data_IF_760355273731
#
_entry.id   IF_760355273731
#
_cell.length_a   1.000
_cell.length_b   1.000
_cell.length_c   1.000
_cell.angle_alpha   90.00
_cell.angle_beta   90.00
_cell.angle_gamma   90.00
#
_symmetry.space_group_name_H-M   'P 1'
#
loop_
_entity.id
_entity.type
_entity.pdbx_description
1 polymer ?
#
# COMPACT_ATOMS: atom_id res chain seq x y z
N UNK A 1 -26.91 55.15 17.93
CA UNK A 1 -27.11 53.85 18.40
C UNK A 1 -26.00 53.42 17.48
N UNK A 2 -24.59 52.59 17.86
CA UNK A 2 -24.14 51.75 17.60
C UNK A 2 -24.01 50.61 18.24
N UNK A 3 -24.52 49.87 17.58
CA UNK A 3 -24.89 48.11 17.97
C UNK A 3 -23.49 47.90 17.04
N UNK A 4 -22.62 47.39 18.04
CA UNK A 4 -21.35 46.95 17.71
C UNK A 4 -21.70 44.99 18.36
N UNK A 5 -21.96 44.47 17.59
CA UNK A 5 -22.11 42.59 17.97
C UNK A 5 -20.61 42.52 18.80
N UNK A 6 -20.72 41.38 19.73
CA UNK A 6 -19.24 41.55 20.15
C UNK A 6 -18.54 40.38 19.02
N UNK A 7 -17.34 40.40 18.29
CA UNK A 7 -16.47 39.86 17.69
C UNK A 7 -16.56 38.56 18.65
N UNK A 8 -16.72 36.70 17.76
CA UNK A 8 -16.78 35.93 18.53
C UNK A 8 -15.77 35.46 18.95
N UNK A 9 -15.79 34.57 20.66
CA UNK A 9 -15.10 34.86 20.97
C UNK A 9 -13.99 33.75 20.31
N UNK A 10 -12.53 34.26 20.83
CA UNK A 10 -11.67 33.06 19.82
C UNK A 10 -11.51 31.68 20.62
N UNK A 11 -11.89 31.07 19.26
CA UNK A 11 -12.18 29.47 19.85
C UNK A 11 -10.82 29.13 20.83
N UNK A 12 -11.54 28.65 21.87
CA UNK A 12 -10.29 27.49 22.90
C UNK A 12 -9.61 26.91 21.97
N UNK A 13 -8.39 27.24 22.39
CA UNK A 13 -7.69 25.44 21.29
C UNK A 13 -7.38 24.31 21.73
N UNK A 14 -8.52 23.65 21.38
CA UNK A 14 -8.43 22.14 21.72
C UNK A 14 -7.11 21.54 22.26
N UNK A 15 -7.24 20.89 23.03
CA UNK A 15 -6.34 20.12 23.87
C UNK A 15 -5.31 19.26 22.76
N UNK A 16 -4.09 19.58 22.60
CA UNK A 16 -3.29 18.84 21.48
C UNK A 16 -3.45 17.24 21.47
N UNK A 17 -3.98 16.67 21.06
CA UNK A 17 -4.22 15.20 21.02
C UNK A 17 -2.41 15.06 20.85
N UNK A 18 -2.01 14.26 21.80
CA UNK A 18 -0.46 13.66 21.60
C UNK A 18 0.00 12.30 21.24
N UNK A 19 -0.31 11.99 19.62
CA UNK A 19 -0.27 10.56 19.53
C UNK A 19 1.22 9.84 19.86
N UNK A 20 1.32 9.05 20.48
CA UNK A 20 2.59 8.12 21.18
C UNK A 20 2.50 6.16 20.43
N UNK A 21 3.67 6.18 20.76
CA UNK A 21 3.37 4.38 20.08
C UNK A 21 2.82 3.93 21.23
N UNK A 22 2.33 4.14 22.34
CA UNK A 22 1.09 3.08 23.67
C UNK A 22 -0.26 3.62 22.99
N UNK A 23 -0.44 4.83 22.29
CA UNK A 23 -2.24 4.97 21.99
C UNK A 23 -2.61 4.61 21.38
N UNK A 24 -4.01 4.08 21.97
CA UNK A 24 -5.09 3.23 21.63
C UNK A 24 -5.63 3.63 20.02
N UNK A 25 -5.66 3.20 19.32
CA UNK A 25 -6.47 2.93 18.12
C UNK A 25 -7.36 3.41 17.65
N UNK A 26 -8.42 3.60 19.04
CA UNK A 26 -9.92 3.48 18.87
C UNK A 26 -9.56 5.18 19.68
N UNK A 27 -8.53 5.87 20.32
CA UNK A 27 -8.95 6.90 20.77
C UNK A 27 -8.43 8.20 19.40
N UNK A 28 -7.20 7.43 18.27
CA UNK A 28 -7.00 8.18 17.44
C UNK A 28 -8.05 8.36 16.43
N UNK A 29 -8.93 6.71 16.11
CA UNK A 29 -10.18 7.14 15.34
C UNK A 29 -11.16 7.51 15.87
N UNK A 30 -11.55 8.05 17.18
CA UNK A 30 -12.77 8.04 17.27
C UNK A 30 -13.49 8.93 16.38
N UNK A 31 -12.95 10.10 16.00
CA UNK A 31 -13.54 10.75 14.89
C UNK A 31 -14.24 10.29 13.94
N UNK A 32 -13.23 9.49 13.27
CA UNK A 32 -13.50 8.46 11.57
C UNK A 32 -14.48 7.71 11.92
N UNK A 33 -14.68 6.80 13.68
CA UNK A 33 -15.79 6.50 13.74
C UNK A 33 -17.19 7.13 13.63
N UNK A 34 -17.28 8.28 14.16
CA UNK A 34 -18.54 8.86 14.76
C UNK A 34 -18.92 9.40 12.91
N UNK A 35 -17.56 9.54 11.73
CA UNK A 35 -17.81 10.44 10.63
C UNK A 35 -18.37 9.23 9.91
N UNK A 36 -18.04 7.57 10.30
CA UNK A 36 -18.60 6.90 9.81
C UNK A 36 -19.73 6.41 10.00
N UNK A 37 -20.63 6.72 11.22
CA UNK A 37 -21.77 6.41 11.29
C UNK A 37 -22.97 7.64 10.94
N UNK A 38 -22.01 8.43 11.02
CA UNK A 38 -22.85 9.99 10.59
C UNK A 38 -23.55 9.89 9.42
N UNK A 39 -22.28 9.05 8.56
CA UNK A 39 -22.47 9.17 6.96
C UNK A 39 -22.87 7.46 6.49
N UNK A 40 -23.56 7.00 7.35
CA UNK A 40 -24.23 5.62 7.40
C UNK A 40 -23.61 4.73 6.22
N UNK A 41 -22.19 4.51 6.69
CA UNK A 41 -21.33 3.55 6.45
C UNK A 41 -21.53 2.21 6.41
N UNK A 42 -22.62 1.92 7.25
CA UNK A 42 -23.08 0.31 7.77
C UNK A 42 -24.08 -0.47 6.04
N UNK A 43 -24.12 0.82 5.50
CA UNK A 43 -24.91 0.23 4.23
C UNK A 43 -24.00 0.34 3.15
N UNK A 44 -22.61 0.50 3.03
CA UNK A 44 -21.63 0.54 1.97
C UNK A 44 -20.42 -0.23 2.07
N UNK A 45 -20.39 -1.19 1.13
CA UNK A 45 -18.98 -1.91 1.08
C UNK A 45 -18.11 -0.95 1.32
N UNK A 46 -17.10 -0.98 2.16
CA UNK A 46 -15.84 -0.72 2.02
C UNK A 46 -14.89 -1.27 1.99
N UNK A 47 -13.50 -1.35 1.19
CA UNK A 47 -12.78 -2.24 1.16
C UNK A 47 -10.89 -1.27 1.14
N UNK A 48 -10.46 -1.46 2.26
CA UNK A 48 -9.18 -1.07 2.17
C UNK A 48 -7.88 -1.64 1.08
N UNK A 49 -7.73 -1.05 0.58
CA UNK A 49 -6.86 -1.63 -0.28
C UNK A 49 -5.49 -1.73 0.20
N UNK A 50 -4.97 -0.90 1.22
CA UNK A 50 -3.56 -0.54 1.55
C UNK A 50 -3.32 0.33 2.74
N UNK A 51 -3.04 -0.86 4.08
CA UNK A 51 -3.09 -0.90 5.35
C UNK A 51 -1.86 -1.61 5.75
N UNK A 52 -1.03 -1.07 6.95
CA UNK A 52 0.40 -1.42 7.09
C UNK A 52 0.45 -2.15 8.65
N UNK A 53 1.19 -3.68 8.80
CA UNK A 53 1.92 -4.05 9.58
C UNK A 53 3.13 -3.96 10.22
N UNK A 54 2.95 -3.03 11.06
CA UNK A 54 4.33 -2.53 12.22
C UNK A 54 5.18 -4.18 12.88
N UNK A 55 5.68 -4.50 11.26
CA UNK A 55 6.04 -5.94 11.73
C UNK A 55 7.12 -6.41 12.80
N UNK A 56 7.83 -5.24 12.80
CA UNK A 56 9.36 -5.13 13.71
C UNK A 56 9.29 -5.68 14.96
N UNK A 57 7.64 -5.37 15.71
CA UNK A 57 6.87 -5.30 16.78
C UNK A 57 7.12 -7.26 16.94
N UNK A 58 6.72 -7.56 15.99
CA UNK A 58 6.46 -9.13 15.72
C UNK A 58 7.17 -9.76 14.94
N UNK A 59 8.58 -9.35 15.28
CA UNK A 59 10.01 -10.09 14.86
C UNK A 59 10.52 -10.93 15.11
N UNK A 60 10.40 -11.46 16.61
CA UNK A 60 11.05 -12.01 16.99
C UNK A 60 9.67 -13.94 16.55
N UNK A 61 8.60 -13.65 15.91
CA UNK A 61 8.10 -14.70 15.44
C UNK A 61 8.07 -14.83 14.23
N UNK A 62 7.91 -13.43 13.59
CA UNK A 62 8.42 -13.67 12.22
C UNK A 62 9.93 -14.51 11.63
N UNK A 63 11.20 -14.06 12.54
CA UNK A 63 12.46 -15.32 11.99
C UNK A 63 11.81 -16.63 12.56
N UNK A 64 10.87 -17.17 13.27
CA UNK A 64 10.87 -18.67 13.12
C UNK A 64 10.36 -19.11 11.77
N UNK A 65 9.77 -18.35 11.05
CA UNK A 65 9.41 -18.60 9.95
C UNK A 65 10.87 -18.74 8.65
N UNK A 66 11.81 -18.54 9.03
CA UNK A 66 12.91 -18.77 7.91
C UNK A 66 13.01 -20.13 7.78
N UNK A 67 13.30 -20.39 6.63
CA UNK A 67 13.46 -21.74 6.38
C UNK A 67 15.18 -22.25 6.34
N UNK A 68 15.73 -21.16 6.09
CA UNK A 68 17.02 -21.67 6.35
C UNK A 68 18.02 -22.24 7.82
N UNK A 69 18.47 -23.25 8.57
CA UNK A 69 18.17 -23.26 10.27
C UNK A 69 19.56 -22.73 10.20
N UNK A 70 20.47 -22.11 9.75
CA UNK A 70 21.29 -21.38 10.52
C UNK A 70 21.04 -20.08 10.13
N UNK A 71 20.69 -19.73 8.85
CA UNK A 71 20.01 -17.94 9.34
C UNK A 71 19.04 -17.61 10.31
N UNK A 72 18.37 -18.98 10.74
CA UNK A 72 17.11 -18.60 11.80
C UNK A 72 17.75 -18.64 12.90
N UNK A 73 19.12 -19.19 13.65
CA UNK A 73 20.08 -19.60 14.28
C UNK A 73 20.60 -18.65 14.40
N UNK A 74 20.40 -17.57 13.39
CA UNK A 74 21.81 -16.03 13.24
C UNK A 74 20.46 -15.66 13.61
N UNK A 75 19.07 -15.09 13.42
CA UNK A 75 18.46 -14.05 13.61
C UNK A 75 18.13 -14.46 15.04
N UNK A 76 16.98 -15.42 15.61
CA UNK A 76 17.16 -15.81 16.98
C UNK A 76 18.24 -15.55 18.25
N UNK A 77 19.75 -15.60 17.41
CA UNK A 77 20.90 -15.31 18.40
C UNK A 77 20.68 -13.71 18.35
N UNK A 78 20.80 -13.11 17.57
CA UNK A 78 20.42 -11.36 17.06
C UNK A 78 19.23 -10.71 18.25
N UNK A 79 18.55 -11.35 17.78
CA UNK A 79 17.00 -11.21 18.80
C UNK A 79 17.76 -10.87 20.06
N UNK A 80 18.13 -12.39 20.63
CA UNK A 80 18.30 -12.22 22.17
C UNK A 80 19.03 -11.46 22.66
N UNK A 81 20.04 -10.79 21.92
CA UNK A 81 21.62 -10.93 22.34
C UNK A 81 20.99 -8.96 22.31
N UNK A 82 19.86 -8.57 21.75
CA UNK A 82 19.16 -7.08 21.67
C UNK A 82 20.30 -5.72 21.24
N UNK A 83 21.08 -6.63 20.10
CA UNK A 83 22.03 -5.98 19.58
C UNK A 83 21.35 -4.24 19.08
N UNK A 84 22.08 -3.00 19.17
CA UNK A 84 21.22 -1.93 19.57
C UNK A 84 21.34 -1.52 18.07
N UNK A 85 20.80 -2.41 17.17
CA UNK A 85 20.74 -2.46 15.83
C UNK A 85 19.43 -2.47 14.63
N UNK A 86 19.19 -2.14 13.64
CA UNK A 86 17.75 -2.79 13.36
C UNK A 86 17.42 -4.21 13.50
N UNK A 87 16.36 -4.47 13.10
CA UNK A 87 15.97 -5.78 13.08
C UNK A 87 16.91 -6.95 12.21
N UNK A 88 16.87 -7.95 12.87
CA UNK A 88 18.38 -8.43 11.53
C UNK A 88 17.69 -8.99 9.88
N UNK A 89 18.36 -9.09 9.38
CA UNK A 89 18.71 -8.76 7.90
C UNK A 89 17.57 -7.41 7.18
N UNK A 90 16.62 -6.30 8.01
CA UNK A 90 16.10 -5.35 7.34
C UNK A 90 17.16 -4.57 7.28
N UNK A 91 17.57 -3.68 6.19
CA UNK A 91 18.02 -3.15 5.39
C UNK A 91 17.38 -1.43 5.81
N UNK A 92 17.64 -0.68 6.51
CA UNK A 92 17.25 0.76 6.57
C UNK A 92 18.06 1.77 6.27
N UNK A 93 17.60 2.59 5.98
CA UNK A 93 18.35 4.26 5.70
C UNK A 93 18.73 4.51 6.28
N UNK A 94 20.27 4.38 7.05
CA UNK A 94 21.32 4.78 7.79
C UNK A 94 21.15 6.57 7.96
N UNK A 95 20.15 7.13 8.90
CA UNK A 95 19.86 8.42 8.83
C UNK A 95 18.46 8.59 9.64
N UNK A 96 18.27 9.98 9.37
CA UNK A 96 16.80 11.02 9.77
C UNK A 96 16.13 10.22 9.04
N UNK A 97 15.12 9.52 10.60
CA UNK A 97 13.89 9.29 10.13
C UNK A 97 12.81 10.27 10.06
N UNK A 98 12.08 10.67 8.82
CA UNK A 98 11.54 11.53 9.07
C UNK A 98 9.69 11.45 8.36
N UNK A 99 9.74 10.09 8.42
CA UNK A 99 8.29 9.50 8.39
C UNK A 99 7.36 9.85 9.48
N UNK A 100 7.67 9.75 10.67
CA UNK A 100 7.28 9.54 12.41
C UNK A 100 7.24 11.39 11.91
N UNK A 101 7.23 12.17 11.49
CA UNK A 101 6.92 13.43 11.10
C UNK A 101 8.04 14.08 12.31
N UNK A 102 8.77 13.65 12.09
CA UNK A 102 10.29 14.13 13.37
C UNK A 102 9.95 13.81 14.56
N UNK A 103 8.86 13.05 15.11
CA UNK A 103 9.00 11.82 16.20
C UNK A 103 7.89 12.79 17.01
N UNK A 104 6.70 12.70 16.14
CA UNK A 104 5.61 14.06 16.58
C UNK A 104 4.64 12.55 16.12
N UNK A 105 4.72 11.68 15.30
CA UNK A 105 3.89 10.86 15.12
C UNK A 105 4.52 9.54 15.32
N UNK A 106 4.76 8.87 16.10
CA UNK A 106 5.86 7.47 16.00
C UNK A 106 5.39 6.22 16.15
N UNK A 107 4.23 6.35 16.21
CA UNK A 107 3.17 5.03 16.08
C UNK A 107 3.53 4.73 15.04
N UNK A 108 3.47 4.97 13.40
CA UNK A 108 3.85 4.87 12.65
C UNK A 108 4.86 3.72 11.89
N UNK A 109 6.33 4.60 13.26
CA UNK A 109 7.27 3.45 13.24
C UNK A 109 7.51 2.12 14.12
N UNK A 110 6.60 2.69 15.78
CA UNK A 110 6.61 1.76 16.70
C UNK A 110 5.44 1.38 17.28
N UNK A 111 4.47 0.88 16.82
CA UNK A 111 3.00 0.66 17.23
C UNK A 111 2.84 -0.12 17.74
N UNK A 112 3.29 -0.07 19.73
CA UNK A 112 3.08 -0.74 21.07
C UNK A 112 2.09 -0.38 21.13
N UNK A 113 0.73 -0.20 21.13
CA UNK A 113 -0.16 -0.37 21.54
C UNK A 113 -0.24 -1.45 22.41
N UNK A 114 -1.57 -1.16 23.88
CA UNK A 114 -1.30 -2.28 24.44
C UNK A 114 -2.89 -3.05 24.43
N UNK A 115 -2.43 -4.61 23.98
CA UNK A 115 -3.70 -4.96 23.73
C UNK A 115 -3.45 -6.20 24.84
N UNK A 116 -4.88 -6.41 25.47
CA UNK A 116 -5.41 -6.92 26.34
C UNK A 116 -6.52 -8.09 26.65
N UNK A 117 -6.75 -8.36 24.60
CA UNK A 117 -7.36 -9.46 23.99
C UNK A 117 -6.59 -10.76 24.06
N UNK A 118 -6.41 -11.64 24.42
CA UNK A 118 -5.43 -12.71 24.26
C UNK A 118 -6.50 -13.88 23.25
N UNK A 119 -7.30 -13.96 22.50
CA UNK A 119 -7.97 -15.19 22.06
C UNK A 119 -7.15 -15.11 20.72
N UNK A 120 -6.49 -13.98 20.18
CA UNK A 120 -6.49 -13.88 18.50
C UNK A 120 -4.64 -13.03 18.94
N UNK A 121 -4.52 -13.35 17.94
CA UNK A 121 -2.75 -12.39 17.96
C UNK A 121 -3.00 -11.01 17.76
N UNK A 122 -1.78 -10.57 18.33
CA UNK A 122 -1.83 -8.61 18.93
C UNK A 122 -2.11 -7.83 17.88
N UNK A 123 -2.16 -8.23 16.75
CA UNK A 123 -1.25 -7.54 15.46
C UNK A 123 -3.21 -7.47 14.64
N UNK A 124 -4.07 -9.08 14.80
CA UNK A 124 -5.38 -9.07 14.57
C UNK A 124 -6.38 -8.22 15.23
N UNK A 125 -5.93 -8.14 16.29
CA UNK A 125 -6.54 -7.31 17.25
C UNK A 125 -6.74 -5.47 16.96
N UNK A 126 -5.61 -5.20 16.38
CA UNK A 126 -5.05 -3.76 16.38
C UNK A 126 -6.00 -3.63 14.65
N UNK A 127 -5.56 -4.72 13.86
CA UNK A 127 -6.05 -4.49 12.65
C UNK A 127 -7.85 -3.92 12.79
N UNK A 128 -8.27 -5.20 13.68
CA UNK A 128 -9.78 -4.93 13.61
C UNK A 128 -9.88 -4.32 14.14
N UNK A 129 -9.31 -3.17 15.20
CA UNK A 129 -9.91 -2.00 16.01
C UNK A 129 -9.92 -0.91 14.80
N UNK A 130 -8.69 -0.78 13.91
CA UNK A 130 -8.75 -0.29 12.70
C UNK A 130 -9.98 -0.23 11.92
N UNK A 131 -10.06 -1.32 11.29
CA UNK A 131 -11.39 -1.65 10.58
C UNK A 131 -12.29 -1.41 11.14
N UNK A 132 -13.03 -1.38 12.09
CA UNK A 132 -14.31 -1.17 13.11
C UNK A 132 -14.17 0.20 13.16
N UNK A 133 -13.30 1.13 13.59
CA UNK A 133 -13.14 2.50 13.52
C UNK A 133 -13.20 2.98 12.26
N UNK A 134 -12.45 2.61 11.18
CA UNK A 134 -12.63 3.33 9.56
C UNK A 134 -14.01 3.08 8.79
N UNK A 135 -14.53 2.04 9.56
CA UNK A 135 -15.63 1.88 9.06
C UNK A 135 -15.74 0.75 7.96
N UNK A 136 -14.58 -0.13 7.49
CA UNK A 136 -13.98 -1.03 6.98
C UNK A 136 -14.55 -2.65 6.91
N UNK A 137 -14.99 -3.11 5.48
CA UNK A 137 -15.24 -4.82 5.69
C UNK A 137 -14.20 -5.29 5.41
N UNK A 138 -13.40 -4.96 4.64
CA UNK A 138 -12.09 -5.89 4.11
C UNK A 138 -10.50 -5.13 4.00
N UNK A 139 -9.76 -5.51 5.09
CA UNK A 139 -8.26 -4.70 4.83
C UNK A 139 -7.21 -5.62 4.54
N UNK A 140 -6.69 -5.53 3.91
CA UNK A 140 -5.37 -5.83 2.74
C UNK A 140 -4.30 -4.94 3.99
N UNK A 141 -3.28 -6.05 4.46
CA UNK A 141 -2.28 -5.84 5.17
C UNK A 141 -1.26 -5.57 4.29
N UNK A 142 -0.27 -4.76 4.37
CA UNK A 142 1.09 -4.83 3.63
C UNK A 142 1.82 -4.98 4.82
N UNK A 143 3.46 -5.27 4.70
CA UNK A 143 4.57 -5.04 5.85
C UNK A 143 4.89 -3.37 5.36
N UNK A 144 6.01 -3.43 6.46
CA UNK A 144 6.33 -1.79 6.56
C UNK A 144 7.81 -1.30 6.44
N UNK A 145 8.68 -1.86 7.23
CA UNK A 145 10.02 -2.24 7.55
C UNK A 145 10.92 -3.07 5.83
N UNK A 146 9.88 -3.72 5.57
CA UNK A 146 10.23 -4.85 4.57
C UNK A 146 9.99 -4.15 3.24
N UNK A 147 9.32 -3.33 2.85
CA UNK A 147 9.18 -2.86 1.67
C UNK A 147 10.34 -2.80 1.21
N UNK A 148 11.17 -2.18 2.28
CA UNK A 148 12.81 -2.06 1.76
C UNK A 148 13.79 -2.83 0.96
N UNK A 149 13.14 -4.01 1.57
CA UNK A 149 14.13 -5.29 0.80
C UNK A 149 14.30 -5.46 -0.43
N UNK A 150 13.75 -5.01 -1.05
CA UNK A 150 14.17 -4.74 -2.45
C UNK A 150 15.11 -4.23 -3.04
N UNK A 151 16.15 -2.97 -2.06
CA UNK A 151 16.98 -2.35 -2.23
C UNK A 151 18.61 -3.37 -1.05
N UNK A 152 17.98 -4.66 -0.49
CA UNK A 152 18.84 -5.41 0.20
C UNK A 152 20.17 -5.91 -0.52
N UNK A 153 21.21 -5.36 -0.01
CA UNK A 153 22.51 -5.80 -0.86
C UNK A 153 22.96 -7.42 -0.65
N UNK A 154 22.56 -7.80 -0.38
CA UNK A 154 22.35 -9.17 -0.37
C UNK A 154 20.73 -10.14 -0.84
N UNK A 155 20.57 -10.49 -2.07
CA UNK A 155 18.97 -10.58 -2.55
C UNK A 155 18.57 -11.76 -1.55
N UNK A 156 19.32 -12.88 -1.25
CA UNK A 156 18.79 -14.00 -0.64
C UNK A 156 18.23 -13.52 0.54
N UNK A 157 18.40 -12.30 1.34
CA UNK A 157 17.75 -11.81 2.43
C UNK A 157 16.34 -11.25 2.04
N UNK A 158 16.26 -10.96 1.25
CA UNK A 158 14.67 -10.85 0.83
C UNK A 158 14.00 -12.07 0.49
N UNK A 159 14.47 -13.20 -0.02
CA UNK A 159 13.75 -14.38 0.09
C UNK A 159 13.73 -14.83 1.65
N UNK A 160 14.60 -14.88 2.57
CA UNK A 160 14.39 -15.68 3.85
C UNK A 160 13.35 -14.70 4.63
N UNK A 161 13.35 -13.45 4.50
CA UNK A 161 12.50 -12.58 5.16
C UNK A 161 11.29 -12.52 4.55
N UNK A 162 11.15 -12.62 3.49
CA UNK A 162 9.71 -12.26 2.43
C UNK A 162 8.81 -13.55 2.38
N UNK A 163 9.83 -14.66 2.43
CA UNK A 163 8.96 -15.92 2.66
C UNK A 163 8.68 -16.21 4.49
N UNK A 164 9.20 -15.76 4.65
CA UNK A 164 9.35 -16.16 6.61
C UNK A 164 7.82 -15.14 6.52
N UNK A 165 7.64 -13.85 6.35
CA UNK A 165 6.82 -12.92 6.81
C UNK A 165 5.27 -13.42 6.10
N UNK A 166 5.30 -14.34 4.76
CA UNK A 166 4.34 -14.95 3.94
C UNK A 166 3.51 -15.87 4.82
N UNK A 167 4.48 -16.94 5.26
CA UNK A 167 3.84 -17.43 6.60
C UNK A 167 3.42 -17.26 7.44
N UNK A 168 4.06 -16.43 8.10
CA UNK A 168 3.67 -16.12 9.36
C UNK A 168 2.16 -15.16 9.21
N UNK A 169 2.55 -14.25 7.98
CA UNK A 169 0.71 -13.83 7.85
C UNK A 169 -0.04 -14.68 7.86
N UNK A 170 -0.16 -15.31 7.33
CA UNK A 170 -1.03 -16.63 6.63
C UNK A 170 -1.30 -17.48 7.69
N UNK A 171 -0.33 -18.56 8.39
CA UNK A 171 -0.62 -18.88 10.12
C UNK A 171 -1.10 -17.74 11.15
N UNK A 172 -0.83 -17.13 11.45
CA UNK A 172 -0.71 -16.23 12.12
C UNK A 172 -2.08 -15.18 12.37
N UNK A 173 -2.17 -14.30 11.79
CA UNK A 173 -2.88 -13.03 11.20
C UNK A 173 -4.09 -13.27 10.35
N UNK A 174 -3.53 -13.89 8.93
CA UNK A 174 -5.20 -14.30 7.96
C UNK A 174 -6.10 -16.17 8.57
N UNK A 175 -5.25 -16.57 9.06
CA UNK A 175 -6.09 -17.28 9.78
C UNK A 175 -7.20 -17.26 10.95
N UNK A 176 -7.21 -15.71 11.62
CA UNK A 176 -7.85 -15.32 12.68
C UNK A 176 -9.32 -14.78 12.37
N UNK A 177 -9.22 -14.09 10.82
CA UNK A 177 -10.08 -13.36 10.43
C UNK A 177 -10.17 -13.26 8.87
N UNK A 178 -11.14 -13.62 8.27
CA UNK A 178 -11.30 -13.63 6.74
C UNK A 178 -11.50 -12.79 6.45
N UNK A 179 -12.13 -11.56 6.88
CA UNK A 179 -11.87 -10.26 6.45
C UNK A 179 -10.49 -9.26 6.24
N UNK A 180 -9.75 -9.71 7.05
CA UNK A 180 -7.94 -9.56 7.10
C UNK A 180 -7.21 -10.12 5.42
N UNK A 181 -6.74 -9.51 4.67
CA UNK A 181 -6.32 -10.15 3.10
C UNK A 181 -4.93 -9.76 3.31
N UNK A 182 -4.31 -9.99 2.33
CA UNK A 182 -2.62 -9.42 2.15
C UNK A 182 -2.67 -9.50 0.59
N UNK A 183 -1.67 -9.01 -0.21
CA UNK A 183 -1.02 -8.95 -1.12
C UNK A 183 0.38 -9.41 -1.03
N UNK A 184 0.59 -11.33 -0.72
CA UNK A 184 1.83 -11.76 -0.43
C UNK A 184 3.10 -11.22 -1.30
N UNK A 185 4.05 -10.75 -0.49
CA UNK A 185 5.01 -10.28 -0.50
C UNK A 185 6.00 -10.83 -1.56
N UNK A 186 6.50 -10.64 -2.74
CA UNK A 186 7.30 -11.71 -3.56
C UNK A 186 8.85 -11.11 -3.68
N UNK A 187 9.75 -12.23 -3.51
CA UNK A 187 11.36 -11.57 -3.03
C UNK A 187 11.85 -11.64 -5.11
N UNK A 188 11.37 -10.61 -5.22
CA UNK A 188 11.71 -10.02 -6.67
C UNK A 188 13.37 -10.39 -7.23
N UNK A 189 14.15 -10.03 -6.22
CA UNK A 189 15.40 -9.72 -6.83
C UNK A 189 15.82 -11.25 -7.09
N UNK A 190 14.92 -12.23 -6.48
CA UNK A 190 15.31 -13.80 -7.17
C UNK A 190 14.08 -14.30 -7.93
N UNK A 191 13.88 -14.09 -9.44
CA UNK A 191 12.59 -14.96 -9.84
C UNK A 191 12.16 -16.30 -9.79
N UNK A 192 13.29 -16.98 -9.61
CA UNK A 192 12.91 -18.49 -9.30
C UNK A 192 12.15 -18.39 -7.92
N UNK A 193 12.67 -18.06 -6.88
CA UNK A 193 12.04 -17.83 -5.98
C UNK A 193 10.93 -17.07 -5.45
N UNK A 194 10.50 -16.02 -6.33
CA UNK A 194 9.61 -15.36 -6.56
C UNK A 194 8.24 -15.88 -7.41
N UNK A 195 8.63 -17.38 -8.26
CA UNK A 195 7.47 -17.89 -8.77
C UNK A 195 7.09 -19.13 -8.10
N UNK A 196 8.38 -19.80 -6.97
CA UNK A 196 8.18 -20.35 -5.88
C UNK A 196 7.21 -19.76 -4.92
N UNK A 197 7.39 -18.73 -4.66
CA UNK A 197 6.43 -17.96 -3.57
C UNK A 197 5.36 -17.92 -3.82
N UNK A 198 4.85 -17.31 -5.35
CA UNK A 198 3.43 -17.32 -5.90
C UNK A 198 2.77 -18.83 -5.89
N UNK A 199 3.54 -19.54 -5.98
CA UNK A 199 2.75 -20.82 -6.40
C UNK A 199 2.51 -21.95 -5.15
N UNK A 200 3.06 -20.93 -3.74
CA UNK A 200 2.88 -21.66 -2.62
C UNK A 200 1.50 -20.94 -1.99
N UNK A 201 1.77 -19.61 -2.20
CA UNK A 201 0.85 -18.98 -1.31
C UNK A 201 -0.58 -18.78 -1.86
N UNK A 202 -0.45 -18.79 -3.85
CA UNK A 202 -1.17 -18.39 -4.64
C UNK A 202 -2.67 -19.01 -4.35
N UNK A 203 -2.69 -20.40 -3.91
CA UNK A 203 -4.37 -21.26 -3.35
C UNK A 203 -4.59 -21.15 -2.11
N UNK A 204 -4.19 -19.71 -1.44
CA UNK A 204 -4.50 -19.40 -0.46
C UNK A 204 -5.63 -18.17 -0.52
N UNK A 205 -6.82 -18.77 0.25
CA UNK A 205 -8.59 -17.42 0.01
C UNK A 205 -7.50 -15.76 0.74
N UNK A 206 -7.24 -15.81 1.76
CA UNK A 206 -6.70 -14.76 2.39
C UNK A 206 -5.48 -13.78 1.50
N UNK A 207 -5.07 -14.55 0.80
CA UNK A 207 -3.68 -14.14 -0.27
C UNK A 207 -4.72 -13.83 -1.43
N UNK A 208 -5.15 -12.60 -2.01
CA UNK A 208 -5.72 -11.62 -2.54
C UNK A 208 -5.13 -11.15 -3.89
N UNK A 209 -3.58 -11.67 -3.79
CA UNK A 209 -2.93 -10.57 -4.51
C UNK A 209 -1.12 -10.59 -4.47
N UNK A 210 -0.41 -10.01 -5.32
CA UNK A 210 0.94 -10.05 -4.65
C UNK A 210 1.60 -9.02 -4.69
N UNK A 211 2.47 -8.46 -3.81
CA UNK A 211 3.01 -7.40 -3.63
C UNK A 211 4.84 -7.48 -4.49
N UNK A 212 5.22 -6.61 -4.95
CA UNK A 212 6.31 -5.88 -5.42
C UNK A 212 6.84 -4.48 -4.77
N UNK A 213 7.87 -4.50 -4.36
CA UNK A 213 8.21 -3.05 -3.51
C UNK A 213 9.31 -2.39 -4.75
N UNK A 214 8.61 -1.24 -4.77
CA UNK A 214 8.98 -0.28 -6.18
C UNK A 214 10.36 0.25 -6.08
N UNK A 215 10.67 0.68 -4.91
CA UNK A 215 12.14 0.92 -4.41
C UNK A 215 13.27 0.03 -4.75
N UNK A 216 13.48 -0.49 -5.96
CA UNK A 216 14.66 -1.67 -6.57
C UNK A 216 14.61 -1.04 -7.98
N UNK A 217 16.17 -1.51 -7.91
CA UNK A 217 16.61 -0.61 -9.33
C UNK A 217 16.53 -2.26 -10.66
N UNK A 218 16.11 -3.47 -10.17
CA UNK A 218 16.23 -4.49 -10.71
C UNK A 218 15.33 -4.39 -12.11
N UNK A 219 15.18 -4.17 -13.20
CA UNK A 219 13.88 -3.87 -14.42
C UNK A 219 12.93 -4.94 -14.47
N UNK A 220 11.53 -4.61 -14.05
CA UNK A 220 10.49 -4.91 -13.80
C UNK A 220 10.29 -5.80 -15.55
N UNK A 221 10.62 -5.16 -16.27
CA UNK A 221 10.16 -5.74 -17.72
C UNK A 221 11.38 -6.80 -18.33
N UNK A 222 12.44 -7.39 -17.60
CA UNK A 222 12.93 -8.24 -18.16
C UNK A 222 12.35 -9.60 -18.38
N UNK A 223 13.42 -10.21 -19.47
CA UNK A 223 12.55 -11.46 -19.80
C UNK A 223 12.18 -12.81 -18.55
N UNK A 224 12.99 -13.07 -17.60
CA UNK A 224 13.39 -13.59 -16.38
C UNK A 224 11.93 -13.88 -16.07
N UNK A 225 11.35 -12.71 -15.10
CA UNK A 225 9.98 -12.17 -14.91
C UNK A 225 8.55 -13.05 -15.70
N UNK A 226 9.14 -13.18 -17.03
CA UNK A 226 7.92 -13.84 -18.14
C UNK A 226 7.15 -15.23 -17.14
N UNK A 227 7.52 -15.83 -16.71
CA UNK A 227 7.07 -17.32 -15.96
C UNK A 227 6.41 -16.84 -14.85
N UNK A 228 7.08 -15.70 -13.99
CA UNK A 228 6.54 -15.36 -12.78
C UNK A 228 5.13 -14.26 -13.36
N UNK A 229 5.35 -13.87 -14.50
CA UNK A 229 3.87 -13.24 -14.65
C UNK A 229 2.82 -13.89 -15.48
N UNK A 230 3.34 -15.14 -16.06
CA UNK A 230 2.71 -16.27 -16.65
C UNK A 230 1.75 -16.90 -15.49
N UNK A 231 2.50 -17.07 -14.21
CA UNK A 231 1.94 -17.71 -13.12
C UNK A 231 0.95 -16.85 -12.34
N UNK A 232 0.98 -15.60 -12.18
CA UNK A 232 0.27 -14.88 -11.78
C UNK A 232 -0.94 -14.88 -12.44
N UNK A 233 -0.50 -14.74 -13.77
CA UNK A 233 -2.17 -14.73 -14.50
C UNK A 233 -2.92 -15.90 -14.54
N UNK A 234 -2.30 -17.00 -14.02
CA UNK A 234 -2.81 -18.18 -14.01
C UNK A 234 -4.25 -18.52 -12.46
N UNK A 235 -3.08 -18.00 -11.38
CA UNK A 235 -3.96 -17.54 -10.70
C UNK A 235 -4.87 -16.53 -10.46
N UNK A 236 -5.46 -15.78 -11.70
CA UNK A 236 -6.12 -14.68 -11.75
C UNK A 236 -5.72 -13.70 -10.31
N UNK A 237 -4.94 -13.42 -9.46
CA UNK A 237 -4.44 -12.28 -8.74
C UNK A 237 -3.70 -11.39 -9.40
N UNK A 238 -4.05 -10.08 -8.69
CA UNK A 238 -3.09 -8.89 -9.41
C UNK A 238 -1.61 -9.30 -9.27
N UNK A 239 -1.12 -8.18 -9.52
CA UNK A 239 0.75 -8.09 -8.77
C UNK A 239 0.09 -6.22 -8.42
N UNK A 240 0.46 -5.92 -7.14
CA UNK A 240 0.83 -4.55 -7.11
C UNK A 240 2.25 -3.88 -6.59
N UNK A 241 2.51 -2.79 -7.27
CA UNK A 241 3.99 -2.44 -6.91
C UNK A 241 3.65 -1.36 -6.20
N UNK A 242 3.80 -1.43 -4.72
CA UNK A 242 4.20 -0.77 -3.53
C UNK A 242 4.70 0.54 -3.61
N UNK A 243 4.85 1.75 -3.28
CA UNK A 243 5.76 2.90 -3.30
C UNK A 243 6.98 2.35 -2.41
N UNK A 244 7.49 4.00 -2.32
CA UNK A 244 8.65 3.85 -1.32
C UNK A 244 9.57 5.06 -1.94
N UNK A 245 10.39 5.31 -0.90
CA UNK A 245 11.47 6.57 -1.31
C UNK A 245 12.79 5.87 -0.88
N UNK A 246 14.26 6.22 -1.98
CA UNK A 246 15.27 5.80 -1.46
C UNK A 246 16.00 6.93 -1.95
N UNK A 247 16.80 7.39 -0.69
CA UNK A 247 17.52 8.29 -0.35
C UNK A 247 18.77 8.39 -1.61
N UNK A 248 19.31 7.37 -1.68
CA UNK A 248 20.36 7.10 -2.49
C UNK A 248 20.23 6.89 -4.04
N UNK A 249 18.92 6.93 -4.11
CA UNK A 249 18.71 6.97 -5.84
C UNK A 249 19.32 7.82 -6.76
N UNK A 250 19.92 8.08 -7.85
CA UNK A 250 20.99 8.39 -8.46
C UNK A 250 20.15 9.53 -9.00
N UNK A 251 18.99 9.57 -9.25
CA UNK A 251 17.91 10.10 -9.99
C UNK A 251 17.41 11.49 -9.06
N UNK A 252 17.29 11.42 -7.63
CA UNK A 252 17.02 11.89 -6.64
C UNK A 252 17.80 12.62 -5.78
N UNK A 253 19.61 12.20 -5.93
CA UNK A 253 20.41 12.91 -5.21
C UNK A 253 20.45 14.10 -4.78
N UNK A 254 19.64 14.97 -5.75
CA UNK A 254 19.99 16.59 -5.89
C UNK A 254 18.70 16.77 -5.01
N UNK A 255 17.56 16.31 -4.52
CA UNK A 255 17.02 16.85 -3.85
C UNK A 255 17.23 16.57 -2.03
N UNK A 256 17.28 17.57 -1.19
CA UNK A 256 18.21 17.92 -0.43
C UNK A 256 16.96 18.33 0.95
N UNK A 257 15.82 17.75 0.71
CA UNK A 257 14.74 17.95 2.26
C UNK A 257 13.51 16.33 1.79
N UNK A 258 13.23 16.33 2.99
CA UNK A 258 12.63 15.07 3.16
C UNK A 258 11.33 15.42 2.57
N UNK A 259 10.31 16.75 2.47
CA UNK A 259 9.04 17.08 1.70
C UNK A 259 9.50 16.56 0.44
N UNK A 260 10.43 17.08 0.06
CA UNK A 260 11.00 16.87 -1.97
C UNK A 260 11.21 15.48 -1.81
N UNK A 261 11.77 14.17 -0.85
CA UNK A 261 11.90 13.13 -1.35
C UNK A 261 10.89 12.40 -0.99
N UNK A 262 9.90 12.48 -0.52
CA UNK A 262 8.75 11.90 0.26
C UNK A 262 7.81 12.00 -1.21
N UNK A 263 7.41 13.49 -1.36
CA UNK A 263 6.77 14.09 -3.09
C UNK A 263 6.97 13.62 -4.43
N UNK A 264 8.31 13.27 -4.40
CA UNK A 264 8.94 12.78 -5.41
C UNK A 264 9.32 11.37 -5.55
N UNK A 265 9.94 10.67 -4.36
CA UNK A 265 10.53 9.34 -4.18
C UNK A 265 9.37 7.93 -4.44
N UNK A 266 8.28 8.11 -3.33
CA UNK A 266 6.64 7.95 -3.99
C UNK A 266 6.63 8.07 -4.91
N UNK A 267 6.63 8.54 -5.97
CA UNK A 267 6.12 9.09 -7.62
C UNK A 267 7.08 8.08 -8.23
N UNK A 268 8.21 7.98 -8.28
CA UNK A 268 9.45 8.16 -9.14
C UNK A 268 9.57 6.59 -9.64
N UNK A 269 9.57 5.72 -8.55
CA UNK A 269 9.81 4.21 -9.25
C UNK A 269 8.67 4.02 -9.75
N UNK A 270 7.23 4.04 -9.65
CA UNK A 270 6.54 3.69 -10.09
C UNK A 270 6.34 3.74 -11.41
N UNK A 271 6.58 5.07 -11.88
CA UNK A 271 6.28 5.88 -12.94
C UNK A 271 7.89 5.08 -13.92
N UNK A 272 8.55 4.96 -13.74
CA UNK A 272 9.60 4.19 -14.37
C UNK A 272 9.28 2.62 -14.56
N UNK A 273 8.72 2.06 -13.09
CA UNK A 273 8.38 1.10 -13.22
C UNK A 273 7.02 0.60 -14.56
N UNK A 274 6.12 1.36 -14.36
CA UNK A 274 4.91 1.78 -15.80
C UNK A 274 5.60 1.72 -16.62
N UNK A 275 6.38 3.08 -16.78
CA UNK A 275 6.90 3.35 -18.00
C UNK A 275 7.37 2.06 -18.39
N UNK A 276 8.10 1.30 -17.83
CA UNK A 276 8.97 -0.01 -19.07
C UNK A 276 7.55 -1.11 -18.73
N UNK A 277 6.73 -1.21 -17.52
CA UNK A 277 5.80 -2.10 -18.37
C UNK A 277 4.96 -2.35 -18.77
N UNK A 278 4.52 -0.82 -19.72
CA UNK A 278 3.44 -0.57 -20.51
C UNK A 278 4.52 -0.81 -21.95
N UNK A 279 5.91 0.30 -22.11
CA UNK A 279 6.37 0.06 -22.94
C UNK A 279 6.56 -0.78 -24.09
N UNK A 280 7.08 -2.10 -22.55
CA UNK A 280 7.64 -3.36 -23.43
C UNK A 280 6.49 -4.15 -23.80
N UNK A 281 4.92 -4.07 -23.50
CA UNK A 281 3.62 -4.51 -23.91
C UNK A 281 3.27 -5.79 -22.87
N UNK A 282 3.89 -5.38 -21.57
CA UNK A 282 3.62 -6.74 -20.81
C UNK A 282 2.00 -6.94 -20.08
N UNK A 283 0.86 -5.77 -20.55
CA UNK A 283 -0.42 -6.17 -20.73
C UNK A 283 -0.70 -6.65 -21.67
N UNK A 284 -0.10 -6.66 -23.00
CA UNK A 284 -0.52 -7.51 -24.39
C UNK A 284 0.20 -8.89 -24.28
N UNK A 285 0.98 -8.95 -23.48
CA UNK A 285 1.15 -10.74 -23.44
C UNK A 285 0.42 -11.27 -22.16
N UNK A 286 0.42 -10.69 -21.33
CA UNK A 286 -0.28 -11.07 -20.42
C UNK A 286 -1.68 -10.32 -20.05
N UNK A 287 -2.77 -10.32 -20.80
CA UNK A 287 -4.05 -9.47 -20.65
C UNK A 287 -4.89 -9.55 -19.63
N UNK A 288 -4.57 -10.59 -18.85
CA UNK A 288 -5.77 -11.20 -17.95
C UNK A 288 -4.68 -10.65 -16.08
N UNK A 289 -3.44 -10.58 -16.31
CA UNK A 289 -2.97 -10.07 -15.82
C UNK A 289 -2.73 -8.28 -14.96
N UNK A 290 -3.50 -8.44 -14.13
CA UNK A 290 -3.98 -7.23 -13.86
C UNK A 290 -2.68 -6.67 -13.06
N UNK A 291 -2.35 -5.23 -12.96
CA UNK A 291 -1.31 -4.59 -12.11
C UNK A 291 -2.47 -3.11 -11.20
N UNK A 292 -1.46 -3.18 -10.44
CA UNK A 292 -2.05 -2.00 -9.08
C UNK A 292 -0.97 -1.20 -8.86
N UNK A 293 -1.10 0.18 -8.70
CA UNK A 293 0.18 0.97 -8.49
C UNK A 293 -0.24 1.79 -6.94
N UNK A 294 0.57 1.26 -6.00
CA UNK A 294 0.48 1.86 -4.99
C UNK A 294 0.97 2.75 -4.07
N UNK A 295 0.15 3.90 -3.40
CA UNK A 295 1.32 4.72 -2.46
C UNK A 295 1.90 5.59 -3.58
N UNK A 296 1.21 5.93 -4.62
CA UNK A 296 2.43 6.90 -5.46
C UNK A 296 1.39 8.48 -5.49
N UNK A 297 0.26 8.71 -4.80
CA UNK A 297 -0.51 9.42 -5.15
C UNK A 297 -1.18 9.42 -6.52
N UNK A 298 -1.96 10.22 -7.19
CA UNK A 298 -2.65 10.23 -8.28
C UNK A 298 -2.34 11.07 -9.39
N UNK A 299 -1.48 12.10 -9.06
CA UNK A 299 -1.08 14.10 -9.57
C UNK A 299 -0.25 13.42 -10.75
N UNK A 300 0.86 12.39 -11.19
CA UNK A 300 1.48 11.92 -11.99
C UNK A 300 0.99 10.95 -13.09
N UNK A 301 0.24 10.49 -12.98
CA UNK A 301 -0.55 9.33 -14.21
C UNK A 301 -1.28 10.09 -15.50
N UNK A 302 -1.70 11.42 -14.99
CA UNK A 302 -2.17 11.81 -16.35
C UNK A 302 -1.29 12.77 -17.53
N UNK A 303 0.11 13.09 -16.41
CA UNK A 303 1.08 13.36 -16.72
C UNK A 303 1.60 12.59 -17.67
N UNK A 304 2.14 11.42 -17.26
CA UNK A 304 2.27 9.92 -17.85
C UNK A 304 1.65 9.24 -18.96
N UNK A 305 0.41 9.11 -18.94
CA UNK A 305 -0.73 9.03 -19.78
C UNK A 305 0.01 9.80 -21.51
N UNK A 306 -0.56 10.86 -21.27
CA UNK A 306 0.09 12.30 -22.34
C UNK A 306 1.28 11.89 -22.76
N UNK A 307 2.24 12.09 -21.80
CA UNK A 307 3.49 12.05 -22.04
C UNK A 307 4.65 10.67 -22.75
N UNK A 308 3.59 9.37 -22.56
CA UNK A 308 3.85 8.60 -23.40
C UNK A 308 2.92 8.09 -24.33
N UNK A 309 1.32 8.65 -24.72
CA UNK A 309 0.58 9.11 -25.81
C UNK A 309 1.71 9.62 -27.15
N UNK A 310 2.11 10.70 -26.56
CA UNK A 310 2.61 12.08 -27.40
C UNK A 310 3.85 11.38 -28.02
N UNK A 311 4.78 10.88 -27.05
CA UNK A 311 5.98 10.55 -27.51
C UNK A 311 5.54 8.65 -28.52
N UNK A 312 4.86 8.28 -28.12
CA UNK A 312 4.44 6.52 -29.31
C UNK A 312 4.33 7.22 -30.04
N UNK A 313 3.28 7.74 -30.82
CA UNK A 313 2.67 8.18 -31.74
C UNK A 313 3.87 9.01 -32.97
N UNK A 314 5.12 9.05 -32.04
CA UNK A 314 6.07 9.74 -32.94
C UNK A 314 7.20 8.51 -33.21
N UNK A 315 7.26 7.46 -32.31
CA UNK A 315 8.18 6.13 -31.96
C UNK A 315 7.37 4.85 -31.78
N UNK A 316 6.59 4.87 -32.63
CA UNK A 316 5.92 3.15 -32.41
C UNK A 316 6.93 2.00 -32.38
N UNK A 317 7.83 2.51 -33.67
CA UNK A 317 8.69 1.07 -33.77
C UNK A 317 9.89 0.97 -32.48
N UNK A 318 9.87 2.20 -31.82
CA UNK A 318 10.00 1.37 -30.28
C UNK A 318 9.82 0.86 -29.54
N UNK A 319 8.46 0.42 -29.79
CA UNK A 319 7.64 -0.10 -28.66
C UNK A 319 6.62 -0.92 -29.69
N UNK A 320 7.12 -2.10 -29.94
CA UNK A 320 6.27 -2.98 -30.90
C UNK A 320 5.37 -3.65 -31.15
N UNK A 321 5.39 -3.54 -30.02
CA UNK A 321 4.12 -4.77 -29.38
C UNK A 321 2.72 -4.00 -29.10
N UNK A 322 2.78 -3.04 -28.72
CA UNK A 322 1.72 -2.18 -28.76
C UNK A 322 0.42 -2.16 -29.81
N UNK A 323 -0.53 -2.32 -29.39
CA UNK A 323 -1.77 -2.38 -30.34
C UNK A 323 -2.66 -0.94 -29.99
N UNK A 324 -2.63 -0.16 -28.89
CA UNK A 324 -3.35 0.75 -28.39
C UNK A 324 -2.34 1.61 -27.75
N UNK A 325 -2.98 2.86 -27.65
CA UNK A 325 -1.68 4.24 -26.82
C UNK A 325 -1.90 3.63 -25.66
N UNK A 326 -0.59 3.61 -25.43
CA UNK A 326 -0.01 3.66 -23.99
C UNK A 326 -0.88 4.34 -22.88
N UNK A 327 -1.85 5.06 -23.08
CA UNK A 327 -2.77 5.33 -21.50
C UNK A 327 -4.15 4.27 -22.14
N UNK A 328 -4.41 3.99 -23.12
CA UNK A 328 -5.49 3.05 -23.02
C UNK A 328 -5.38 1.89 -22.07
N UNK A 329 -4.00 1.35 -22.12
CA UNK A 329 -3.73 0.26 -21.12
C UNK A 329 -3.34 0.78 -19.59
N UNK A 330 -2.90 1.62 -19.59
CA UNK A 330 -3.02 2.54 -18.43
C UNK A 330 -4.86 2.89 -17.78
N UNK A 331 -5.58 3.00 -18.49
CA UNK A 331 -6.72 2.97 -18.29
C UNK A 331 -7.78 1.53 -18.21
N UNK A 332 -7.43 0.76 -18.88
CA UNK A 332 -8.06 -0.94 -19.01
C UNK A 332 -7.34 -1.79 -18.59
N UNK A 333 -6.07 -2.19 -17.97
CA UNK A 333 -5.32 -2.87 -17.23
C UNK A 333 -4.63 -2.71 -15.96
N UNK A 334 -4.70 -0.93 -15.85
CA UNK A 334 -4.02 -1.12 -14.30
C UNK A 334 -5.05 -0.22 -13.41
N UNK A 335 -4.62 -0.83 -11.89
CA UNK A 335 -5.54 0.31 -10.76
C UNK A 335 -4.73 0.59 -10.41
N UNK A 336 -5.21 1.48 -9.50
CA UNK A 336 -4.68 2.45 -8.73
C UNK A 336 -5.02 2.64 -7.13
N UNK A 337 -4.64 3.23 -5.90
CA UNK A 337 -4.98 3.38 -4.95
C UNK A 337 -5.07 4.75 -4.50
N UNK A 338 -6.05 5.23 -3.99
CA UNK A 338 -6.52 6.63 -3.28
C UNK A 338 -5.72 7.40 -2.84
N UNK A 339 -4.53 6.40 -2.05
CA UNK A 339 -3.90 7.66 -1.12
C UNK A 339 -2.54 7.47 -1.52
N UNK A 340 -1.89 8.78 -1.07
CA UNK A 340 -1.83 9.80 -0.75
C UNK A 340 -2.77 10.53 -1.93
N UNK A 341 -4.41 10.86 -1.91
CA UNK A 341 -4.89 11.43 -2.65
C UNK A 341 -4.33 13.10 -2.69
N UNK A 342 -4.08 13.67 -4.05
CA UNK A 342 -4.02 15.31 -4.20
C UNK A 342 -5.78 15.76 -4.37
N UNK A 343 -5.68 16.71 -2.86
CA UNK A 343 -7.00 17.44 -2.93
C UNK A 343 -6.98 18.48 -2.94
N UNK A 344 -5.41 19.14 -2.76
CA UNK A 344 -5.59 20.73 -2.85
C UNK A 344 -6.01 21.63 -4.46
N UNK A 345 -6.49 21.02 -5.15
CA UNK A 345 -6.83 20.97 -6.66
C UNK A 345 -7.91 20.18 -7.09
N UNK A 346 -9.02 21.19 -6.37
CA UNK A 346 -10.35 19.99 -6.78
C UNK A 346 -10.91 19.67 -8.43
N UNK A 347 -10.26 20.97 -9.13
CA UNK A 347 -10.18 20.50 -10.51
C UNK A 347 -9.60 19.40 -11.07
N UNK A 348 -7.95 19.74 -10.66
CA UNK A 348 -7.21 18.74 -11.08
C UNK A 348 -7.35 17.77 -11.04
N UNK A 349 -7.84 17.28 -9.36
CA UNK A 349 -8.30 16.14 -9.05
C UNK A 349 -9.20 15.34 -9.94
N UNK A 350 -10.53 16.17 -10.58
CA UNK A 350 -11.67 15.53 -11.13
C UNK A 350 -10.90 15.09 -12.58
N UNK A 351 -9.88 15.95 -13.18
CA UNK A 351 -8.98 15.92 -14.56
C UNK A 351 -8.28 14.45 -13.96
N UNK A 352 -7.41 14.22 -13.33
CA UNK A 352 -7.07 12.89 -12.75
C UNK A 352 -8.02 11.84 -12.88
N UNK A 353 -9.42 12.06 -11.91
CA UNK A 353 -9.99 10.72 -11.86
C UNK A 353 -10.66 10.50 -13.15
N UNK A 354 -10.89 11.48 -14.06
CA UNK A 354 -11.20 11.06 -15.60
C UNK A 354 -10.54 10.24 -16.10
N UNK A 355 -9.50 10.73 -16.10
CA UNK A 355 -7.82 9.92 -17.21
C UNK A 355 -7.98 8.60 -16.68
N UNK A 356 -8.22 8.25 -15.51
CA UNK A 356 -7.39 7.13 -14.50
C UNK A 356 -8.69 5.88 -15.04
N UNK A 357 -9.98 6.63 -15.10
CA UNK A 357 -11.24 6.20 -15.04
C UNK A 357 -11.79 5.52 -13.98
N UNK A 358 -11.62 6.15 -12.95
CA UNK A 358 -11.65 6.24 -11.26
C UNK A 358 -13.29 4.98 -10.72
N UNK A 359 -13.97 4.92 -11.48
CA UNK A 359 -15.36 4.62 -11.34
C UNK A 359 -14.64 3.09 -11.56
N UNK A 360 -14.02 2.52 -12.10
CA UNK A 360 -13.41 1.19 -12.60
C UNK A 360 -11.62 0.50 -12.33
N UNK A 361 -11.16 1.79 -11.93
CA UNK A 361 -9.87 1.43 -11.81
C UNK A 361 -9.36 2.42 -10.38
N UNK A 362 -10.29 3.41 -9.96
CA UNK A 362 -9.60 3.81 -8.57
C UNK A 362 -9.88 2.46 -7.38
N UNK A 363 -9.26 2.49 -6.39
CA UNK A 363 -9.31 1.37 -5.53
C UNK A 363 -8.91 2.01 -3.76
N UNK A 364 -10.07 2.22 -2.93
CA UNK A 364 -9.68 2.86 -1.85
C UNK A 364 -8.78 2.25 -0.72
N UNK A 365 -7.85 3.22 -0.76
CA UNK A 365 -6.96 2.94 0.67
C UNK A 365 -6.44 3.80 1.43
N UNK A 366 -6.40 3.72 2.78
CA UNK A 366 -6.37 4.11 3.79
C UNK A 366 -4.50 4.75 4.20
N UNK A 367 -3.94 3.51 3.82
CA UNK A 367 -2.29 3.39 4.46
C UNK A 367 -2.58 3.73 6.17
N UNK A 368 -2.98 3.05 6.87
CA UNK A 368 -3.45 3.26 8.38
C UNK A 368 -2.18 2.27 8.79
N UNK A 369 -1.24 2.56 9.52
CA UNK A 369 -1.02 3.74 10.61
C UNK A 369 -0.26 4.83 10.36
N UNK A 370 -0.16 5.14 9.11
CA UNK A 370 0.61 6.17 8.30
C UNK A 370 0.30 7.83 9.12
N UNK A 371 1.18 8.59 8.82
CA UNK A 371 1.00 9.64 9.45
C UNK A 371 -0.08 11.04 8.21
N UNK A 372 -0.22 10.28 7.15
CA UNK A 372 -0.67 10.76 6.02
C UNK A 372 -1.89 9.81 5.79
N UNK A 373 -2.41 8.85 6.49
CA UNK A 373 -3.57 7.95 6.13
C UNK A 373 -4.67 9.06 5.59
N UNK A 374 -6.04 8.55 4.58
CA UNK A 374 -6.99 8.65 3.90
C UNK A 374 -8.01 8.32 4.78
N UNK A 375 -9.14 8.67 4.92
CA UNK A 375 -10.20 8.22 5.81
C UNK A 375 -11.08 7.91 4.12
N UNK A 376 -12.46 6.88 4.20
CA UNK A 376 -13.31 6.94 3.40
C UNK A 376 -14.14 7.90 3.04
N UNK A 377 -14.45 9.48 4.10
CA UNK A 377 -14.71 10.28 3.47
C UNK A 377 -14.07 11.40 2.70
N UNK A 378 -12.76 10.90 2.38
CA UNK A 378 -11.79 11.90 1.50
C UNK A 378 -12.67 11.45 -0.34
N UNK A 379 -12.99 10.05 -0.27
CA UNK A 379 -14.09 9.88 -1.55
C UNK A 379 -15.81 9.99 -1.17
N UNK A 380 -15.98 9.75 -0.29
CA UNK A 380 -17.64 10.57 0.06
C UNK A 380 -18.09 12.07 0.03
N UNK A 381 -16.77 12.74 0.32
CA UNK A 381 -17.16 13.93 0.36
C UNK A 381 -17.00 14.85 -0.91
N UNK A 382 -16.60 14.06 -2.27
CA UNK A 382 -16.21 14.40 -3.33
C UNK A 382 -17.47 14.42 -4.01
N UNK A 383 -18.22 16.05 -4.29
CA UNK A 383 -18.89 16.42 -4.93
C UNK A 383 -19.38 16.50 -6.41
N UNK A 384 -18.17 16.17 -7.13
CA UNK A 384 -18.46 15.48 -8.66
C UNK A 384 -18.85 14.41 -8.68
N UNK A 385 -18.37 13.49 -7.56
CA UNK A 385 -18.50 11.74 -7.82
C UNK A 385 -19.75 11.18 -7.72
N UNK A 386 -20.85 10.73 -8.37
CA UNK A 386 -22.36 9.97 -8.32
C UNK A 386 -22.29 9.34 -6.74
N UNK A 387 -23.18 8.73 -6.30
CA UNK A 387 -23.16 7.87 -5.39
C UNK A 387 -22.28 6.69 -5.98
N UNK A 388 -22.83 6.12 -6.95
CA UNK A 388 -22.60 5.01 -7.36
C UNK A 388 -20.85 4.93 -7.93
N UNK A 389 -20.56 6.34 -8.25
CA UNK A 389 -18.47 5.97 -8.39
C UNK A 389 -17.82 5.89 -6.80
N UNK A 390 -18.61 6.69 -6.17
CA UNK A 390 -18.41 6.35 -4.77
C UNK A 390 -18.28 5.13 -3.64
N UNK A 391 -19.36 4.24 -4.16
CA UNK A 391 -19.16 3.01 -3.82
C UNK A 391 -18.84 1.90 -4.84
N UNK A 392 -18.43 2.41 -6.16
CA UNK A 392 -17.65 1.39 -6.73
C UNK A 392 -15.88 1.86 -6.13
N UNK A 393 -15.67 3.31 -6.07
CA UNK A 393 -14.15 3.26 -5.33
C UNK A 393 -14.18 2.88 -3.95
N UNK A 394 -15.21 3.03 -3.10
CA UNK A 394 -14.96 2.55 -2.18
C UNK A 394 -15.28 0.96 -1.65
N UNK A 395 -15.19 0.33 -2.84
CA UNK A 395 -15.34 -1.10 -2.10
C UNK A 395 -15.81 -2.02 -3.20
N UNK A 396 -16.75 -1.32 -4.13
CA UNK A 396 -17.13 -2.35 -5.29
C UNK A 396 -16.16 -3.22 -6.52
N UNK A 397 -15.12 -1.67 -6.98
CA UNK A 397 -14.30 -2.10 -7.30
C UNK A 397 -12.77 -3.27 -7.00
N UNK A 398 -12.51 -3.42 -5.41
CA UNK A 398 -12.18 -4.11 -4.76
C UNK A 398 -12.53 -5.59 -4.60
N UNK A 399 -13.96 -5.72 -4.48
CA UNK A 399 -14.64 -6.84 -4.60
C UNK A 399 -14.59 -7.04 -6.58
N UNK A 400 -14.75 -6.98 -7.10
CA UNK A 400 -14.32 -7.19 -8.46
C UNK A 400 -13.05 -7.49 -8.96
N UNK A 401 -11.91 -7.18 -8.79
CA UNK A 401 -10.44 -7.20 -8.68
C UNK A 401 -10.01 -8.69 -7.99
N UNK A 402 -10.61 -8.72 -6.59
CA UNK A 402 -10.03 -9.43 -5.60
C UNK A 402 -11.37 -10.65 -5.56
N UNK A 403 -12.68 -10.60 -6.55
CA UNK A 403 -13.39 -11.73 -6.00
C UNK A 403 -14.07 -11.77 -4.42
N UNK A 404 -14.04 -10.68 -3.80
CA UNK A 404 -14.71 -10.46 -2.64
C UNK A 404 -16.22 -10.32 -2.74
N UNK A 405 -16.53 -10.95 -1.56
CA UNK A 405 -18.47 -10.89 -1.59
C UNK A 405 -18.54 -9.85 -1.10
N UNK A 406 -19.29 -9.00 -1.57
CA UNK A 406 -20.23 -7.78 -2.33
C UNK A 406 -20.86 -7.16 -0.69
N UNK A 407 -21.03 -7.71 0.16
CA UNK A 407 -22.31 -7.88 1.16
C UNK A 407 -21.69 -7.15 1.90
N UNK A 408 -22.02 -6.25 2.70
CA UNK A 408 -21.07 -5.46 4.04
C UNK A 408 -21.59 -6.52 5.29
N UNK A 409 -20.27 -6.39 5.41
CA UNK A 409 -19.75 -7.20 7.08
C UNK A 409 -19.63 -6.49 8.00
N UNK A 410 -18.95 -5.06 7.88
CA UNK A 410 -18.34 -4.56 9.28
C UNK A 410 -19.52 -4.86 10.13
N UNK A 411 -19.34 -4.08 11.51
CA UNK A 411 -20.18 -3.45 12.36
C UNK A 411 -19.48 -2.57 13.47
N UNK A 412 -20.51 -1.22 13.05
CA UNK A 412 -20.04 0.12 13.10
C UNK A 412 -20.47 0.09 14.75
#
# INVERSE_FOLDING_TARGET
MNDATPLSRPGEPMPVQTIGIHTDTRDILDHARKDAKKRGFEDWLICDIDAHHIESISWHEIIQYIEDPVVKDNAIRYYKQRMGAPPYGLNGDFGLRYQSVGGRIPMSDDRRETVSETDVHRDVVLTQRAMNSLGIDYMVVFPTPMLFLGMHPQPEMEVWLGRAYNRFMIERILAADDRIKTLAYIPFNTPEEAVRTVREVGHHDSVIGFCVTSTRYKPVHHNDYMELYSVMQEFDKPIAFHSGYHWQDPSLMTVNRFLGMHALGFVWCNMVHMTNWILNGIPERFPRLKSIWVESGLAWVPFLMQRLDDQYLMRQSEAPQLKKLPSEYMRENCWYTTQPMETTHPDALKVTLDMINAETQLLFASDWPHFDFDLPSTIYDLPFLSEQAKRNILGLNAARIFNLDPTPRKKL
#
